data_IF_800259068343
#
_entry.id   IF_800259068343
#
_cell.length_a   1.000
_cell.length_b   1.000
_cell.length_c   1.000
_cell.angle_alpha   90.00
_cell.angle_beta   90.00
_cell.angle_gamma   90.00
#
_symmetry.space_group_name_H-M   'P 1'
#
loop_
_entity.id
_entity.type
_entity.pdbx_description
1 polymer ?
#
# COMPACT_ATOMS: atom_id res chain seq x y z
N UNK A 1 29.88 -11.25 -7.02
CA UNK A 1 29.81 -9.60 -6.18
C UNK A 1 28.14 -9.63 -5.97
N UNK A 2 27.48 -9.46 -5.34
CA UNK A 2 26.25 -9.19 -4.67
C UNK A 2 26.41 -7.39 -5.25
N UNK A 3 25.23 -7.21 -6.29
CA UNK A 3 24.83 -5.75 -6.57
C UNK A 3 24.40 -5.37 -5.20
N UNK A 4 25.11 -4.09 -4.73
CA UNK A 4 24.26 -3.60 -3.87
C UNK A 4 22.92 -3.02 -4.04
N UNK A 5 21.88 -3.13 -3.92
CA UNK A 5 20.69 -2.67 -3.79
C UNK A 5 20.51 -1.38 -3.29
N UNK A 6 20.11 -0.28 -4.30
CA UNK A 6 19.97 1.30 -4.21
C UNK A 6 18.43 1.40 -4.03
N UNK A 7 18.75 2.22 -2.77
CA UNK A 7 17.02 2.47 -2.13
C UNK A 7 16.82 3.76 -2.07
N UNK A 8 16.10 3.94 -2.55
CA UNK A 8 15.27 5.82 -2.48
C UNK A 8 15.61 6.05 -1.12
N UNK A 9 15.81 7.32 -0.87
CA UNK A 9 15.62 7.59 0.46
C UNK A 9 14.53 8.17 1.13
N UNK A 10 13.39 8.08 1.53
CA UNK A 10 11.59 9.15 1.95
C UNK A 10 12.96 10.42 2.18
N UNK A 11 12.18 11.19 1.73
CA UNK A 11 11.58 12.71 1.75
C UNK A 11 10.30 12.67 2.33
N UNK A 12 10.11 12.61 3.73
CA UNK A 12 8.55 12.57 4.38
C UNK A 12 8.14 13.78 3.81
N UNK A 13 8.84 15.40 3.96
CA UNK A 13 8.29 16.41 4.08
C UNK A 13 8.18 16.79 2.19
N UNK A 14 8.81 16.57 1.58
CA UNK A 14 8.42 16.19 0.25
C UNK A 14 7.17 15.22 -0.58
N UNK A 15 6.88 14.42 0.48
CA UNK A 15 6.24 13.35 -0.34
C UNK A 15 4.78 13.58 0.21
N UNK A 16 4.29 14.09 1.25
CA UNK A 16 3.24 14.73 1.70
C UNK A 16 2.25 15.41 0.75
N UNK A 17 2.81 15.93 -0.55
CA UNK A 17 2.61 17.20 -1.40
C UNK A 17 2.62 16.29 -2.92
N UNK A 18 3.20 15.02 -3.30
CA UNK A 18 3.81 14.41 -3.97
C UNK A 18 2.26 13.62 -4.52
N UNK A 19 1.39 13.81 -5.71
CA UNK A 19 0.64 13.05 -6.40
C UNK A 19 1.35 12.25 -7.20
N UNK A 20 1.07 10.51 -7.00
CA UNK A 20 1.80 9.72 -7.53
C UNK A 20 1.09 8.74 -8.54
N UNK A 21 0.69 8.67 -9.57
CA UNK A 21 -0.38 7.36 -10.03
C UNK A 21 -0.17 6.24 -9.75
N UNK A 22 -0.64 5.71 -8.86
CA UNK A 22 0.06 4.22 -8.88
C UNK A 22 0.15 3.19 -10.02
N UNK A 23 -0.19 3.45 -10.98
CA UNK A 23 0.21 3.05 -12.19
C UNK A 23 1.46 3.30 -12.76
N UNK A 24 2.44 4.36 -11.90
CA UNK A 24 3.46 4.60 -12.37
C UNK A 24 4.49 4.18 -11.14
N UNK A 25 3.84 4.06 -10.37
CA UNK A 25 4.22 3.66 -8.69
C UNK A 25 4.49 2.01 -9.15
N UNK A 26 3.53 1.43 -9.78
CA UNK A 26 3.65 -0.12 -8.96
C UNK A 26 2.83 -0.69 -10.98
N UNK A 27 3.52 -0.29 -11.94
CA UNK A 27 3.55 -1.44 -13.10
C UNK A 27 3.11 -2.77 -13.37
N UNK A 28 2.27 -2.70 -14.10
CA UNK A 28 1.86 -4.36 -14.04
C UNK A 28 2.35 -5.56 -14.12
N UNK A 29 3.67 -5.98 -14.16
CA UNK A 29 4.42 -6.49 -14.11
C UNK A 29 5.47 -6.62 -12.57
N UNK A 30 4.67 -5.67 -11.76
CA UNK A 30 5.50 -5.24 -10.78
C UNK A 30 4.78 -6.38 -9.64
N UNK A 31 5.44 -6.84 -8.88
CA UNK A 31 5.32 -7.87 -7.67
C UNK A 31 4.72 -7.64 -6.71
N UNK A 32 4.85 -6.59 -5.87
CA UNK A 32 3.77 -5.87 -5.20
C UNK A 32 1.92 -6.28 -5.68
N UNK A 33 1.58 -6.37 -6.78
CA UNK A 33 0.64 -6.22 -7.34
C UNK A 33 0.13 -8.12 -7.35
N UNK A 34 0.93 -8.97 -7.17
CA UNK A 34 0.73 -10.36 -6.39
C UNK A 34 0.19 -10.21 -4.95
N UNK A 35 0.41 -9.26 -3.83
CA UNK A 35 0.10 -8.73 -2.74
C UNK A 35 -0.76 -8.51 -3.06
N UNK A 36 -1.35 -7.29 -3.51
CA UNK A 36 -2.69 -7.02 -3.34
C UNK A 36 -3.79 -7.73 -3.88
N UNK A 37 -3.49 -8.88 -4.74
CA UNK A 37 -4.07 -10.16 -5.34
C UNK A 37 -4.22 -11.09 -4.60
N UNK A 38 -3.28 -11.10 -3.26
CA UNK A 38 -3.70 -11.97 -1.87
C UNK A 38 -4.41 -11.15 -1.11
N UNK A 39 -4.16 -9.83 -1.05
CA UNK A 39 -5.27 -9.25 -0.43
C UNK A 39 -7.24 -9.35 -0.68
N UNK A 40 -6.98 -9.21 -1.71
CA UNK A 40 -8.55 -9.99 -2.28
C UNK A 40 -8.93 -10.61 -2.07
N UNK A 41 -8.14 -11.31 -2.14
CA UNK A 41 -8.93 -13.14 -1.65
C UNK A 41 -9.41 -13.15 0.17
N UNK A 42 -8.85 -12.31 0.72
CA UNK A 42 -9.35 -12.19 1.86
C UNK A 42 -10.41 -11.84 2.48
N UNK A 43 -11.30 -12.32 3.11
CA UNK A 43 -12.52 -11.89 4.00
C UNK A 43 -12.66 -10.61 4.36
N UNK A 44 -12.58 -9.36 4.28
CA UNK A 44 -12.68 -8.30 4.65
C UNK A 44 -13.87 -7.40 5.61
N UNK A 45 -14.96 -8.42 5.41
CA UNK A 45 -16.40 -8.30 6.05
C UNK A 45 -16.28 -7.59 7.21
N UNK A 46 -15.87 -8.31 8.16
CA UNK A 46 -15.80 -7.93 9.45
C UNK A 46 -14.75 -6.74 9.63
N UNK A 47 -13.99 -6.45 9.30
CA UNK A 47 -12.72 -5.43 9.76
C UNK A 47 -13.58 -3.94 8.95
N UNK A 48 -14.24 -3.87 7.65
CA UNK A 48 -15.64 -2.99 7.18
C UNK A 48 -16.75 -2.82 8.22
N UNK A 49 -17.01 -3.61 8.63
CA UNK A 49 -18.41 -3.81 9.87
C UNK A 49 -17.94 -3.19 11.44
N UNK A 50 -16.58 -2.83 11.24
CA UNK A 50 -15.90 -2.31 12.68
C UNK A 50 -15.80 -0.38 12.33
N UNK A 51 -16.35 -0.61 10.82
CA UNK A 51 -15.28 1.22 10.68
C UNK A 51 -16.95 1.80 11.21
N UNK A 52 -16.86 2.99 12.45
CA UNK A 52 -18.02 3.59 13.10
C UNK A 52 -18.19 5.03 12.15
N UNK A 53 -19.53 5.28 12.37
CA UNK A 53 -19.54 7.24 12.02
C UNK A 53 -19.07 8.21 12.00
N UNK A 54 -17.87 7.92 12.91
CA UNK A 54 -16.65 8.79 13.27
C UNK A 54 -15.40 8.89 12.71
N UNK A 55 -14.93 10.35 12.16
CA UNK A 55 -14.08 10.88 11.46
C UNK A 55 -14.15 11.11 9.74
N UNK A 56 -13.00 10.84 9.10
CA UNK A 56 -13.09 11.23 7.82
C UNK A 56 -13.64 10.30 7.11
N UNK A 57 -13.25 10.60 5.73
CA UNK A 57 -13.88 9.15 5.00
C UNK A 57 -13.08 8.13 5.46
N UNK A 58 -13.42 6.50 5.89
CA UNK A 58 -12.09 5.95 5.84
C UNK A 58 -11.53 5.10 4.94
N UNK A 59 -10.03 4.82 4.63
CA UNK A 59 -9.30 3.91 3.83
C UNK A 59 -9.84 2.88 4.18
N UNK A 60 -10.10 2.31 2.90
CA UNK A 60 -10.07 0.73 2.70
C UNK A 60 -8.88 -0.50 3.32
N UNK A 61 -9.68 -1.38 4.23
CA UNK A 61 -8.89 -2.45 4.66
C UNK A 61 -8.07 -3.06 3.86
N UNK A 62 -8.34 -3.39 2.64
CA UNK A 62 -6.99 -3.24 1.68
C UNK A 62 -6.08 -2.46 0.99
N UNK A 63 -6.45 -1.42 1.56
CA UNK A 63 -5.35 -0.16 0.71
C UNK A 63 -4.35 0.06 2.28
N UNK A 64 -4.89 -0.36 3.59
CA UNK A 64 -4.06 -0.26 4.62
C UNK A 64 -3.28 -1.59 5.20
N UNK A 65 -3.87 -2.94 4.69
CA UNK A 65 -3.20 -3.83 4.61
C UNK A 65 -1.98 -3.99 3.38
N UNK A 66 -2.09 -3.53 2.14
CA UNK A 66 -1.19 -3.17 1.14
C UNK A 66 -0.29 -2.63 1.99
N UNK A 67 -0.12 -1.37 2.56
CA UNK A 67 0.38 -0.78 2.66
C UNK A 67 1.56 -1.59 4.25
N UNK A 68 1.07 -2.09 4.74
CA UNK A 68 1.26 -3.09 6.23
C UNK A 68 2.22 -4.04 5.69
N UNK A 69 2.13 -4.70 4.35
CA UNK A 69 3.12 -5.54 3.72
C UNK A 69 4.11 -4.73 2.77
N UNK A 70 3.59 -3.59 2.26
CA UNK A 70 4.75 -2.76 1.69
C UNK A 70 6.19 -2.79 2.69
N UNK A 71 5.44 -1.94 3.72
CA UNK A 71 6.90 -1.71 4.48
C UNK A 71 7.67 -2.56 5.54
N UNK A 72 7.38 -4.07 5.43
CA UNK A 72 8.32 -4.97 6.15
C UNK A 72 9.02 -5.49 5.80
N UNK A 73 9.71 -5.06 4.12
CA UNK A 73 11.02 -5.85 3.54
C UNK A 73 12.10 -5.33 3.29
#
# INVERSE_FOLDING_TARGET
MAKKRKFRQADYAATEKTQITLGDALPADHLARFIVSVIGLLDLSEIYGQYGKRGGMPYAPEVLLGLLWHDRT
#
